data_IF_467520738810
#
_entry.id   IF_467520738810
#
_cell.length_a   1.000
_cell.length_b   1.000
_cell.length_c   1.000
_cell.angle_alpha   90.00
_cell.angle_beta   90.00
_cell.angle_gamma   90.00
#
_symmetry.space_group_name_H-M   'P 1'
#
loop_
_entity.id
_entity.type
_entity.pdbx_description
1 polymer ?
#
# COMPACT_ATOMS: atom_id res chain seq x y z
N UNK A 1 18.16 4.36 -28.83
CA UNK A 1 18.25 4.18 -27.67
C UNK A 1 17.75 2.91 -27.49
N UNK A 2 18.55 2.17 -26.77
CA UNK A 2 18.23 0.86 -26.64
C UNK A 2 17.18 0.70 -24.94
N UNK A 3 16.43 -0.31 -25.32
CA UNK A 3 15.59 0.01 -23.70
C UNK A 3 16.34 -0.15 -22.22
N UNK A 4 17.66 -0.98 -22.59
CA UNK A 4 18.19 -1.63 -21.79
C UNK A 4 19.23 -0.49 -20.67
N UNK A 5 20.05 0.37 -22.00
CA UNK A 5 20.58 1.75 -21.56
C UNK A 5 19.78 2.74 -20.58
N UNK A 6 18.50 3.10 -21.05
CA UNK A 6 17.37 3.61 -20.25
C UNK A 6 17.15 3.25 -19.08
N UNK A 7 17.54 1.81 -18.59
CA UNK A 7 17.20 1.11 -16.93
C UNK A 7 18.58 1.94 -16.70
N UNK A 8 19.54 1.30 -16.87
CA UNK A 8 20.77 1.89 -16.18
C UNK A 8 20.91 3.14 -16.01
N UNK A 9 20.10 4.05 -16.93
CA UNK A 9 20.20 5.50 -16.60
C UNK A 9 19.78 5.81 -15.53
N UNK A 10 18.10 4.99 -15.04
CA UNK A 10 17.19 5.58 -14.43
C UNK A 10 17.61 4.60 -13.02
N UNK A 11 18.52 3.62 -13.23
CA UNK A 11 19.04 2.85 -12.01
C UNK A 11 20.19 3.99 -11.25
N UNK A 12 20.64 4.53 -12.24
CA UNK A 12 21.39 5.21 -11.58
C UNK A 12 21.56 6.94 -10.94
N UNK A 13 20.16 7.34 -11.43
CA UNK A 13 19.86 8.61 -10.44
C UNK A 13 18.82 7.75 -9.74
N UNK A 14 18.17 6.56 -9.13
CA UNK A 14 17.37 5.72 -7.98
C UNK A 14 18.86 6.04 -7.31
N UNK A 15 20.26 5.31 -7.68
CA UNK A 15 20.88 4.96 -6.73
C UNK A 15 21.46 6.10 -5.27
N UNK A 16 21.41 7.14 -5.19
CA UNK A 16 21.63 8.46 -4.45
C UNK A 16 20.11 8.83 -3.30
N UNK A 17 18.97 8.62 -4.37
CA UNK A 17 18.06 8.62 -3.48
C UNK A 17 17.66 7.27 -2.38
N UNK A 18 17.83 6.35 -3.19
CA UNK A 18 17.76 5.09 -2.50
C UNK A 18 19.26 5.22 -0.86
N UNK A 19 19.73 5.35 -1.24
CA UNK A 19 20.87 5.58 -0.35
C UNK A 19 20.27 6.78 0.91
N UNK A 20 20.27 7.57 1.03
CA UNK A 20 19.52 9.06 1.18
C UNK A 20 18.46 8.49 2.34
N UNK A 21 18.28 7.74 1.74
CA UNK A 21 16.12 6.92 2.34
C UNK A 21 16.59 5.35 3.63
N UNK A 22 17.81 5.32 2.88
CA UNK A 22 18.28 3.50 3.80
C UNK A 22 18.59 4.51 5.18
N UNK A 23 19.79 5.75 5.11
CA UNK A 23 20.53 6.48 6.12
C UNK A 23 19.45 7.11 6.74
N UNK A 24 18.29 7.29 6.36
CA UNK A 24 17.09 7.85 7.43
C UNK A 24 16.21 7.17 7.94
N UNK A 25 15.86 6.38 7.32
CA UNK A 25 14.46 5.46 7.37
C UNK A 25 14.35 4.32 8.21
N UNK A 26 16.39 3.56 8.22
CA UNK A 26 16.95 2.08 8.83
C UNK A 26 15.89 1.67 7.72
N UNK A 27 15.31 1.51 6.44
CA UNK A 27 15.21 0.08 5.65
C UNK A 27 16.04 -0.26 4.60
N UNK A 28 15.89 -1.31 4.19
CA UNK A 28 16.35 -1.71 3.49
C UNK A 28 15.97 -1.20 1.81
N UNK A 29 16.74 -0.77 0.75
CA UNK A 29 16.08 -0.52 -0.32
C UNK A 29 16.57 -1.72 -1.11
N UNK A 30 16.15 -2.18 -2.63
CA UNK A 30 16.89 -2.92 -3.37
C UNK A 30 16.14 -2.22 -4.94
N UNK A 31 17.08 -1.80 -5.59
CA UNK A 31 17.19 -1.22 -6.92
C UNK A 31 17.04 -2.19 -7.84
N UNK A 32 16.35 -2.60 -8.64
CA UNK A 32 16.04 -3.39 -9.76
C UNK A 32 15.09 -3.33 -11.18
N UNK A 33 15.33 -3.24 -12.25
CA UNK A 33 14.88 -2.94 -13.44
C UNK A 33 14.38 -1.71 -13.54
N UNK A 34 15.19 -0.72 -13.14
CA UNK A 34 14.80 0.64 -12.96
C UNK A 34 13.68 1.12 -11.89
N UNK A 35 13.36 -0.09 -11.02
CA UNK A 35 12.77 0.38 -9.94
C UNK A 35 12.99 0.67 -8.65
N UNK A 36 12.60 1.59 -7.86
CA UNK A 36 13.20 1.76 -6.03
C UNK A 36 12.10 0.58 -5.27
N UNK A 37 12.53 0.09 -4.86
CA UNK A 37 11.98 -1.00 -3.93
C UNK A 37 12.53 -0.77 -2.12
N UNK A 38 11.10 -0.28 -1.36
CA UNK A 38 11.80 -0.03 -0.11
C UNK A 38 11.07 -1.85 0.72
N UNK A 39 12.07 -1.80 1.31
CA UNK A 39 11.36 -3.13 2.40
C UNK A 39 11.33 -2.27 4.07
N UNK A 40 9.97 -2.11 4.03
CA UNK A 40 9.49 -1.64 5.23
C UNK A 40 8.92 -2.84 6.71
N UNK A 41 9.07 -2.78 7.90
CA UNK A 41 8.20 -3.38 8.90
C UNK A 41 7.05 -3.31 9.40
N UNK A 42 6.36 -4.04 10.02
CA UNK A 42 4.83 -3.21 9.76
C UNK A 42 4.90 -2.23 11.21
N UNK A 43 5.79 -2.13 12.11
CA UNK A 43 6.18 -1.33 13.15
C UNK A 43 6.17 0.58 12.66
N UNK A 44 7.10 -0.11 11.33
CA UNK A 44 7.60 1.59 10.98
C UNK A 44 7.06 1.91 9.91
N UNK A 45 5.83 1.22 9.37
CA UNK A 45 5.23 1.81 8.19
C UNK A 45 4.58 3.13 8.05
N UNK A 46 3.90 3.33 8.62
CA UNK A 46 3.78 4.67 8.82
C UNK A 46 4.63 5.46 9.28
N UNK A 47 5.59 5.57 9.70
CA UNK A 47 7.01 6.92 9.96
C UNK A 47 7.54 6.70 8.56
N UNK A 48 7.61 5.76 7.78
CA UNK A 48 8.36 5.31 6.44
C UNK A 48 7.36 6.38 5.46
N UNK A 49 5.96 5.99 5.80
CA UNK A 49 5.37 6.54 4.46
C UNK A 49 5.17 8.04 5.00
N UNK A 50 5.13 8.52 6.21
CA UNK A 50 5.16 9.96 6.54
C UNK A 50 6.43 10.52 6.13
N UNK A 51 7.61 10.19 6.08
CA UNK A 51 8.60 10.63 5.82
C UNK A 51 8.79 10.89 4.04
N UNK A 52 8.49 9.54 3.69
CA UNK A 52 8.56 9.52 2.37
C UNK A 52 7.49 10.97 1.76
N UNK A 53 6.40 11.07 2.11
CA UNK A 53 5.27 11.91 1.78
C UNK A 53 5.91 13.22 1.80
N UNK A 54 6.63 13.65 3.32
CA UNK A 54 7.03 15.19 3.60
C UNK A 54 8.58 15.44 3.63
N UNK A 55 9.20 14.71 3.91
CA UNK A 55 10.94 14.98 2.95
C UNK A 55 11.19 14.47 1.67
N UNK A 56 10.68 13.78 1.21
CA UNK A 56 10.74 13.15 -0.16
C UNK A 56 9.84 13.49 -1.26
N UNK A 57 8.62 14.04 -1.44
CA UNK A 57 7.37 14.31 -1.88
C UNK A 57 7.18 13.65 -2.46
N UNK A 58 7.47 12.02 -2.01
CA UNK A 58 5.51 11.62 -2.36
C UNK A 58 4.33 11.58 -1.75
N UNK A 59 3.79 12.53 -3.05
CA UNK A 59 2.57 13.11 -2.58
C UNK A 59 1.34 11.96 -3.24
N UNK A 60 1.71 11.16 -4.35
CA UNK A 60 0.22 10.42 -4.47
C UNK A 60 0.61 8.95 -4.29
N UNK A 61 -0.36 8.23 -3.53
CA UNK A 61 -0.57 6.60 -3.51
C UNK A 61 -1.24 6.17 -4.65
N UNK A 62 -0.54 5.29 -5.76
CA UNK A 62 -1.19 4.71 -6.66
C UNK A 62 -1.50 3.97 -6.63
N UNK A 63 -1.05 3.12 -6.10
CA UNK A 63 -1.73 1.60 -5.51
C UNK A 63 -1.63 0.64 -3.99
N UNK A 64 -2.51 -0.16 -3.58
CA UNK A 64 -2.24 -0.35 -2.41
C UNK A 64 -2.41 -2.30 -2.74
N UNK A 65 -1.35 -3.33 -3.09
CA UNK A 65 -1.65 -4.78 -3.55
C UNK A 65 -1.22 -5.46 -2.11
N UNK A 66 -2.31 -6.22 -2.13
CA UNK A 66 -1.45 -7.67 -1.35
C UNK A 66 -1.36 -8.57 -1.92
N UNK A 67 -0.23 -9.50 -2.30
CA UNK A 67 0.69 -10.53 -2.34
C UNK A 67 0.36 -11.78 -1.50
N UNK A 68 -0.14 -12.91 -1.97
CA UNK A 68 0.18 -13.91 -0.65
C UNK A 68 0.93 -15.29 -1.50
N UNK A 69 2.09 -15.01 -0.81
CA UNK A 69 2.38 -16.55 -0.74
C UNK A 69 2.16 -17.75 0.57
N UNK A 70 2.20 -18.38 -0.15
CA UNK A 70 1.57 -19.80 0.89
C UNK A 70 2.26 -20.46 1.31
N UNK A 71 4.07 -20.68 1.17
CA UNK A 71 5.11 -21.01 1.51
C UNK A 71 5.79 -20.34 2.65
N UNK A 72 5.66 -19.25 2.79
CA UNK A 72 6.17 -18.44 3.61
C UNK A 72 5.32 -18.22 5.60
N UNK A 73 6.45 -18.21 6.09
CA UNK A 73 5.86 -18.10 7.57
C UNK A 73 4.70 -16.82 7.24
N UNK A 74 5.56 -15.84 6.83
CA UNK A 74 4.80 -14.34 6.30
C UNK A 74 4.13 -14.42 5.20
N UNK A 75 3.00 -14.71 5.14
CA UNK A 75 2.38 -15.14 3.92
C UNK A 75 1.77 -13.94 3.04
N UNK A 76 1.84 -12.90 3.51
CA UNK A 76 1.13 -11.53 2.86
C UNK A 76 2.14 -10.61 2.48
N UNK A 77 2.35 -10.28 1.74
CA UNK A 77 2.83 -9.19 1.32
C UNK A 77 2.33 -7.79 0.81
N UNK A 78 2.05 -7.39 1.46
CA UNK A 78 1.48 -5.80 1.57
C UNK A 78 2.49 -4.29 0.44
N UNK A 79 2.36 -4.36 -0.93
CA UNK A 79 3.04 -3.16 -1.55
C UNK A 79 2.13 -2.42 -1.84
N UNK A 80 2.99 -0.97 -1.41
CA UNK A 80 2.38 0.44 -1.52
C UNK A 80 3.05 0.90 -2.64
N UNK A 81 2.29 1.25 -3.79
CA UNK A 81 3.18 2.14 -4.85
C UNK A 81 2.85 3.76 -4.79
N UNK A 82 4.24 4.48 -4.77
CA UNK A 82 4.41 5.80 -4.54
C UNK A 82 5.20 6.35 -5.76
N UNK A 83 3.71 7.63 -6.30
CA UNK A 83 4.46 8.51 -7.06
C UNK A 83 4.91 10.32 -6.46
N UNK A 84 6.46 10.49 -6.72
CA UNK A 84 6.27 11.67 -6.88
C UNK A 84 6.23 12.60 -7.87
N UNK A 85 5.85 13.50 -8.10
CA UNK A 85 5.45 14.50 -9.18
C UNK A 85 6.87 15.35 -9.55
N UNK A 86 7.22 15.50 -8.30
CA UNK A 86 8.55 16.52 -8.30
C UNK A 86 9.26 16.01 -8.88
N UNK A 87 9.81 14.92 -8.40
CA UNK A 87 11.33 13.75 -9.62
C UNK A 87 10.37 13.38 -10.18
N UNK A 88 9.65 13.27 -10.37
CA UNK A 88 8.82 12.55 -11.61
C UNK A 88 9.16 10.79 -11.37
N UNK A 89 9.72 10.55 -10.09
CA UNK A 89 10.26 9.15 -9.55
C UNK A 89 9.13 8.38 -8.90
N UNK A 90 9.00 6.66 -8.56
CA UNK A 90 8.03 5.82 -8.21
C UNK A 90 8.98 5.10 -7.50
N UNK A 91 8.44 5.12 -6.35
CA UNK A 91 9.36 4.01 -5.32
C UNK A 91 7.77 3.11 -4.82
N UNK A 92 8.04 1.71 -4.73
CA UNK A 92 7.53 0.83 -3.97
C UNK A 92 7.95 0.59 -2.89
N UNK A 93 7.54 0.39 -1.92
CA UNK A 93 7.38 -0.03 -0.07
C UNK A 93 6.70 -1.27 -0.25
N UNK A 94 7.25 -2.29 0.33
CA UNK A 94 7.27 -3.65 0.83
C UNK A 94 6.32 -3.80 2.04
N UNK A 95 6.33 -4.80 2.62
CA UNK A 95 5.73 -5.10 4.29
C UNK A 95 5.56 -6.23 3.95
N UNK A 96 5.99 -7.46 4.78
CA UNK A 96 5.45 -8.72 4.92
C UNK A 96 4.67 -9.05 6.26
N UNK A 97 3.65 -9.53 6.40
CA UNK A 97 2.54 -9.51 7.51
C UNK A 97 2.44 -11.13 7.32
N UNK A 98 1.17 -11.88 8.68
CA UNK A 98 0.77 -13.21 9.23
C UNK A 98 -0.84 -12.72 9.02
N UNK A 99 -1.65 -13.62 8.70
CA UNK A 99 -3.15 -13.78 9.16
C UNK A 99 -3.69 -13.06 9.95
N UNK A 100 -2.93 -13.00 11.04
CA UNK A 100 -3.38 -12.36 12.61
C UNK A 100 -2.96 -11.45 12.96
N UNK A 101 -2.21 -10.75 12.41
CA UNK A 101 -1.39 -9.49 12.90
C UNK A 101 -1.88 -8.75 11.65
N UNK A 102 -2.67 -6.88 12.37
CA UNK A 102 -3.04 -6.08 11.84
C UNK A 102 -2.14 -5.23 11.12
N UNK A 103 -1.95 -4.60 10.02
CA UNK A 103 -1.31 -3.69 9.30
C UNK A 103 -1.99 -2.29 10.00
N UNK A 104 -1.18 -1.41 10.03
CA UNK A 104 -1.46 -0.10 10.43
C UNK A 104 -2.09 0.29 9.40
N UNK A 105 -3.19 1.06 9.21
CA UNK A 105 -4.10 1.58 7.82
C UNK A 105 -2.63 3.09 7.59
N UNK A 106 -3.22 3.15 6.10
CA UNK A 106 -2.27 4.35 5.53
C UNK A 106 -2.94 5.94 5.52
N UNK A 107 -3.90 5.32 5.60
CA UNK A 107 -5.37 6.60 5.80
C UNK A 107 -5.31 7.76 6.23
N UNK A 108 -4.71 7.83 7.61
CA UNK A 108 -4.18 8.80 8.00
C UNK A 108 -2.93 10.19 7.48
N UNK A 109 -2.03 9.24 7.00
CA UNK A 109 -1.00 9.68 5.77
C UNK A 109 -1.59 9.82 4.32
N UNK A 110 -2.51 9.39 3.74
CA UNK A 110 -2.83 9.10 2.61
C UNK A 110 -4.65 9.22 2.09
N UNK A 111 -5.45 10.65 2.54
CA UNK A 111 -6.75 10.42 2.58
C UNK A 111 -7.03 10.43 1.34
N UNK A 112 -8.48 9.58 1.33
CA UNK A 112 -8.90 9.07 0.24
C UNK A 112 -9.61 10.14 -0.63
N UNK A 113 -9.94 10.99 0.23
CA UNK A 113 -10.59 12.28 -0.89
C UNK A 113 -9.53 13.19 -1.48
N UNK A 114 -8.56 12.78 -1.30
CA UNK A 114 -6.89 13.68 -1.88
C UNK A 114 -6.91 14.92 -0.78
N UNK A 115 -6.08 15.90 -1.50
CA UNK A 115 -5.92 17.12 -1.14
C UNK A 115 -6.87 18.41 -1.77
N UNK A 116 -6.53 17.92 -3.45
CA UNK A 116 -7.30 18.77 -4.02
C UNK A 116 -8.24 18.46 -4.64
N UNK A 117 -9.34 19.46 -4.91
CA UNK A 117 -10.69 19.97 -5.78
C UNK A 117 -10.30 20.43 -6.73
N UNK A 118 -11.28 19.98 -7.93
CA UNK A 118 -11.38 21.09 -9.15
C UNK A 118 -12.30 21.47 -9.10
N UNK A 119 -12.61 22.73 -9.38
CA UNK A 119 -13.93 23.51 -9.82
C UNK A 119 -13.64 24.42 -11.03
N UNK A 120 -14.72 24.75 -11.71
CA UNK A 120 -14.75 25.58 -12.75
C UNK A 120 -14.78 27.09 -12.73
N UNK A 121 -13.97 27.80 -12.72
CA UNK A 121 -14.26 29.34 -12.71
C UNK A 121 -14.56 29.99 -13.66
N UNK A 122 -15.93 31.26 -13.37
CA UNK A 122 -16.35 31.83 -14.59
C UNK A 122 -15.62 32.86 -14.89
N UNK A 123 -14.85 33.45 -13.76
CA UNK A 123 -14.21 34.83 -14.06
C UNK A 123 -12.76 34.41 -15.04
N UNK A 124 -12.24 33.53 -14.17
CA UNK A 124 -11.17 33.14 -15.11
C UNK A 124 -10.93 32.17 -16.02
N UNK A 125 -12.29 31.42 -16.63
CA UNK A 125 -12.56 30.71 -17.96
C UNK A 125 -11.86 29.45 -17.61
N UNK A 126 -11.40 28.92 -16.43
CA UNK A 126 -10.53 27.66 -16.84
C UNK A 126 -11.06 27.08 -15.38
N UNK A 127 -10.50 25.67 -15.68
CA UNK A 127 -10.53 24.80 -14.20
C UNK A 127 -9.46 25.14 -13.34
N UNK A 128 -10.06 25.56 -11.74
CA UNK A 128 -8.68 25.54 -11.06
C UNK A 128 -8.88 24.64 -9.79
N UNK A 129 -7.41 24.49 -9.16
CA UNK A 129 -7.03 23.61 -8.43
C UNK A 129 -7.70 24.10 -6.88
N UNK A 130 -8.12 23.35 -5.85
CA UNK A 130 -8.45 24.40 -4.59
C UNK A 130 -8.03 23.47 -3.63
N UNK A 131 -7.51 23.79 -2.27
CA UNK A 131 -7.70 22.31 -1.54
C UNK A 131 -8.93 22.00 -1.19
N UNK A 132 -9.14 20.89 -0.61
CA UNK A 132 -10.47 19.93 -0.91
C UNK A 132 -11.36 20.54 0.31
N UNK A 133 -12.57 20.76 0.17
CA UNK A 133 -13.60 21.75 1.09
C UNK A 133 -15.06 20.58 1.07
N UNK A 134 -14.92 19.17 1.75
CA UNK A 134 -16.69 18.71 1.50
C UNK A 134 -17.65 19.30 2.41
N UNK A 135 -18.61 19.44 1.67
CA UNK A 135 -20.22 19.61 2.30
C UNK A 135 -20.34 18.60 3.37
N UNK A 136 -20.05 17.72 3.06
CA UNK A 136 -20.59 16.25 4.32
C UNK A 136 -18.77 15.93 3.98
N UNK A 137 -18.09 15.77 5.17
CA UNK A 137 -16.86 14.62 5.64
C UNK A 137 -17.23 13.21 5.38
N UNK A 138 -15.74 12.23 4.80
CA UNK A 138 -16.32 11.03 4.86
C UNK A 138 -16.53 10.22 6.75
N UNK A 139 -17.71 9.41 6.08
CA UNK A 139 -18.51 8.75 7.21
C UNK A 139 -17.42 7.70 7.45
N UNK A 140 -16.62 7.08 8.18
CA UNK A 140 -16.18 5.47 8.30
C UNK A 140 -17.04 5.18 9.32
N UNK A 141 -17.54 3.99 8.81
CA UNK A 141 -18.73 3.29 9.10
C UNK A 141 -18.18 2.12 9.72
N UNK A 142 -17.95 1.70 11.23
CA UNK A 142 -17.58 0.58 11.65
C UNK A 142 -18.74 -0.54 11.42
N UNK A 143 -18.48 -1.33 10.95
CA UNK A 143 -19.51 -2.80 10.35
C UNK A 143 -19.13 -3.74 11.16
N UNK A 144 -18.05 -3.94 12.23
CA UNK A 144 -18.06 -4.99 13.04
C UNK A 144 -19.01 -4.55 14.16
N UNK A 145 -19.40 -6.14 14.04
CA UNK A 145 -20.64 -6.37 14.77
C UNK A 145 -20.07 -6.67 16.45
N UNK A 146 -20.72 -5.75 17.59
CA UNK A 146 -20.30 -5.78 18.65
C UNK A 146 -20.80 -7.76 19.50
N UNK A 147 -21.78 -8.03 18.89
CA UNK A 147 -21.90 -9.82 19.12
C UNK A 147 -21.12 -10.63 18.57
N UNK A 148 -20.53 -11.56 18.92
CA UNK A 148 -19.69 -12.15 18.31
C UNK A 148 -20.84 -13.16 16.82
N UNK A 149 -20.13 -13.01 15.88
CA UNK A 149 -20.77 -13.23 14.92
C UNK A 149 -21.42 -14.74 14.67
N UNK A 150 -22.65 -14.63 14.31
CA UNK A 150 -23.43 -16.08 14.02
C UNK A 150 -22.22 -16.85 13.68
N UNK A 151 -21.91 -17.84 14.33
CA UNK A 151 -20.82 -19.19 13.64
C UNK A 151 -21.48 -19.43 11.89
N UNK A 152 -20.98 -18.85 11.27
CA UNK A 152 -20.78 -19.35 10.06
C UNK A 152 -19.44 -20.18 10.09
N UNK A 153 -19.66 -21.38 11.15
CA UNK A 153 -19.22 -22.64 10.83
C UNK A 153 -18.83 -22.78 9.31
N UNK A 154 -17.42 -23.07 8.88
CA UNK A 154 -17.03 -23.82 8.18
C UNK A 154 -17.64 -25.40 8.17
N UNK A 155 -18.82 -25.28 8.54
CA UNK A 155 -19.50 -26.56 9.14
C UNK A 155 -20.83 -26.56 8.08
N UNK A 156 -20.74 -27.05 7.48
CA UNK A 156 -21.81 -27.83 6.27
C UNK A 156 -23.02 -27.14 6.16
N UNK A 157 -23.42 -26.63 4.74
CA UNK A 157 -24.32 -26.05 4.07
C UNK A 157 -25.74 -27.64 4.42
N UNK A 158 -26.93 -27.34 4.91
CA UNK A 158 -27.55 -28.15 4.60
C UNK A 158 -27.71 -28.97 3.10
N UNK A 159 -27.03 -30.33 3.03
CA UNK A 159 -26.74 -30.49 1.86
C UNK A 159 -25.30 -31.07 1.18
N UNK A 160 -24.56 -30.81 2.04
CA UNK A 160 -22.94 -31.30 2.27
C UNK A 160 -22.71 -32.16 3.23
N UNK A 161 -23.50 -32.70 3.85
CA UNK A 161 -23.06 -33.95 4.22
C UNK A 161 -21.96 -35.45 4.40
N UNK A 162 -21.90 -35.20 2.76
CA UNK A 162 -20.89 -36.46 1.58
C UNK A 162 -19.41 -35.94 1.44
N UNK A 163 -19.00 -34.52 2.01
CA UNK A 163 -17.78 -33.82 2.00
C UNK A 163 -16.40 -34.68 2.84
N UNK A 164 -17.10 -35.32 4.02
CA UNK A 164 -16.08 -35.34 5.29
C UNK A 164 -15.44 -37.07 5.19
N UNK A 165 -15.37 -37.51 4.01
CA UNK A 165 -15.40 -38.55 3.78
C UNK A 165 -13.82 -39.18 3.17
N UNK A 166 -12.93 -38.40 3.49
CA UNK A 166 -11.37 -38.74 3.49
C UNK A 166 -10.59 -37.76 4.29
N UNK A 167 -10.38 -38.18 5.71
CA UNK A 167 -8.96 -38.54 6.18
C UNK A 167 -8.79 -39.32 7.91
N UNK A 168 -8.31 -39.95 7.93
CA UNK A 168 -8.34 -40.64 9.10
C UNK A 168 -8.71 -42.15 9.04
N UNK A 169 -6.67 -42.90 8.87
CA UNK A 169 -6.56 -44.62 9.04
C UNK A 169 -5.27 -43.95 9.04
N UNK A 170 -4.65 -44.18 10.45
CA UNK A 170 -3.68 -44.71 10.78
C UNK A 170 -3.80 -45.77 12.37
N UNK A 171 -3.88 -47.18 11.52
CA UNK A 171 -3.16 -47.82 13.24
C UNK A 171 -2.25 -47.49 13.57
#
# INVERSE_FOLDING_TARGET
>A
MNALARIEEIETALTPLGAEMVGELGVEAQIAFGELTLIATRANILSVLTALKDRFGFHQLLDLCGVDFPDRAERFEVVYHLLSMTRNARVRVKLTTDEVQPVPSAVGVFPMTGYVEVRYDEEQKRVIYEPVKLTQEFRNFDFLSPWEGAEYATTVLPGDEKAQGLAGSKA
#
